data_IF_645286694664
#
_entry.id   IF_645286694664
#
_cell.length_a   1.000
_cell.length_b   1.000
_cell.length_c   1.000
_cell.angle_alpha   90.00
_cell.angle_beta   90.00
_cell.angle_gamma   90.00
#
_symmetry.space_group_name_H-M   'P 1'
#
loop_
_entity.id
_entity.type
_entity.pdbx_description
1 polymer ?
#
# COMPACT_ATOMS: atom_id res chain seq x y z
N UNK A 1 3.79 -26.91 25.31
CA UNK A 1 4.14 -25.80 26.76
C UNK A 1 2.60 -25.52 26.73
N UNK A 2 2.00 -25.89 27.81
CA UNK A 2 1.04 -24.91 28.21
C UNK A 2 1.17 -23.57 28.45
N UNK A 3 0.21 -23.22 28.16
CA UNK A 3 0.24 -21.21 28.47
C UNK A 3 -0.80 -21.35 29.75
N UNK A 4 0.26 -21.84 31.05
CA UNK A 4 -0.03 -21.05 32.01
C UNK A 4 -0.60 -19.74 32.40
N UNK A 5 -1.97 -19.35 32.69
CA UNK A 5 -2.14 -18.00 33.15
C UNK A 5 -0.95 -17.35 33.82
N UNK A 6 -0.50 -16.41 33.54
CA UNK A 6 0.24 -15.66 34.52
C UNK A 6 -0.81 -14.98 35.71
N UNK A 7 -0.46 -14.84 36.70
CA UNK A 7 -1.35 -14.10 37.64
C UNK A 7 -1.00 -12.88 37.67
N UNK A 8 -2.14 -12.75 37.89
CA UNK A 8 -2.66 -10.72 37.48
C UNK A 8 -2.26 -10.53 38.56
N UNK A 9 -0.93 -9.83 38.69
CA UNK A 9 -0.29 -9.01 39.78
C UNK A 9 -1.24 -7.83 40.24
N UNK A 10 -1.30 -7.64 41.65
CA UNK A 10 -2.41 -6.68 41.74
C UNK A 10 -2.45 -5.33 41.14
N UNK A 11 -3.18 -5.29 40.70
CA UNK A 11 -3.41 -3.76 40.14
C UNK A 11 -3.04 -2.53 41.25
N UNK A 12 -2.01 -2.14 41.21
CA UNK A 12 -2.70 -0.95 42.62
C UNK A 12 -2.97 0.73 41.32
N UNK A 13 -4.10 0.61 41.88
CA UNK A 13 -4.52 1.55 40.30
C UNK A 13 -4.32 3.58 41.19
N UNK A 14 -4.42 4.40 40.32
CA UNK A 14 -4.47 5.82 40.47
C UNK A 14 -4.52 5.76 42.22
N UNK A 15 -5.90 5.58 42.17
CA UNK A 15 -6.60 5.82 43.20
C UNK A 15 -5.98 5.40 44.80
N UNK A 16 -5.43 4.13 44.69
CA UNK A 16 -4.52 3.34 45.56
C UNK A 16 -3.29 4.62 46.21
N UNK A 17 -2.79 4.66 45.03
CA UNK A 17 -1.67 5.25 45.29
C UNK A 17 -1.82 7.01 46.08
N UNK A 18 -2.51 7.62 45.60
CA UNK A 18 -3.56 8.72 46.31
C UNK A 18 -3.80 8.67 47.62
N UNK A 19 -4.89 7.20 47.91
CA UNK A 19 -4.61 7.34 49.42
C UNK A 19 -3.95 6.58 50.18
N UNK A 20 -2.75 6.00 49.71
CA UNK A 20 -1.35 5.93 50.68
C UNK A 20 -0.64 7.06 50.52
N UNK A 21 -0.76 8.14 49.99
CA UNK A 21 0.08 9.13 49.81
C UNK A 21 -0.78 10.18 51.28
N UNK A 22 -1.78 9.75 51.37
CA UNK A 22 -3.01 10.62 51.93
C UNK A 22 -2.79 10.06 53.65
N UNK A 23 -3.03 8.70 53.57
CA UNK A 23 -3.24 7.93 54.83
C UNK A 23 -1.56 8.28 55.56
N UNK A 24 -0.56 8.45 54.66
CA UNK A 24 0.77 8.20 55.36
C UNK A 24 1.46 9.66 55.46
N UNK A 25 0.70 10.83 55.20
CA UNK A 25 0.65 12.18 55.46
C UNK A 25 -0.31 12.22 57.00
N UNK A 26 -1.24 11.32 57.08
CA UNK A 26 -2.05 11.37 58.20
C UNK A 26 -1.29 10.60 59.63
N UNK A 27 -1.09 9.40 59.08
CA UNK A 27 0.19 8.74 60.32
C UNK A 27 1.60 9.43 60.52
N UNK A 28 1.91 10.05 59.90
CA UNK A 28 3.19 11.14 59.99
C UNK A 28 2.64 12.00 60.19
N UNK A 29 1.81 12.63 60.73
CA UNK A 29 1.55 13.93 61.55
C UNK A 29 0.92 13.46 62.84
N UNK A 30 0.34 12.33 62.93
CA UNK A 30 -0.24 11.74 64.34
C UNK A 30 1.15 10.96 65.07
N UNK A 31 2.03 10.47 64.47
CA UNK A 31 3.32 9.89 64.95
C UNK A 31 4.00 11.38 65.26
N UNK A 32 4.10 11.74 64.41
CA UNK A 32 4.85 13.38 65.10
C UNK A 32 4.52 14.34 66.03
N UNK A 33 2.85 13.96 66.05
CA UNK A 33 2.54 14.59 67.70
C UNK A 33 2.95 14.26 68.65
N UNK A 34 3.00 12.78 68.59
CA UNK A 34 3.41 11.80 69.92
C UNK A 34 4.55 11.77 70.04
N UNK A 35 5.46 12.06 68.92
CA UNK A 35 6.88 11.86 69.11
C UNK A 35 7.18 13.26 69.44
N UNK A 36 6.43 14.44 69.73
CA UNK A 36 6.92 15.95 70.05
C UNK A 36 6.48 15.45 71.57
N UNK A 37 5.35 15.46 71.59
CA UNK A 37 4.85 15.24 72.84
C UNK A 37 5.68 14.24 73.82
N UNK A 38 6.13 13.44 73.41
CA UNK A 38 7.30 12.19 74.33
C UNK A 38 8.85 12.99 74.20
N UNK A 39 9.59 13.76 73.05
CA UNK A 39 10.24 14.67 73.54
C UNK A 39 10.10 15.02 74.41
N UNK A 40 8.97 16.45 74.68
CA UNK A 40 9.00 17.71 74.96
C UNK A 40 8.69 17.39 76.65
N UNK A 41 8.79 16.05 76.72
CA UNK A 41 7.75 15.81 77.82
C UNK A 41 9.50 15.02 79.16
N UNK A 42 10.45 15.39 78.32
CA UNK A 42 11.39 15.33 79.42
C UNK A 42 12.16 16.25 80.44
N UNK A 43 12.26 16.65 81.57
CA UNK A 43 12.55 17.03 82.88
C UNK A 43 14.06 17.57 82.10
N UNK A 44 15.14 17.04 81.56
CA UNK A 44 16.67 17.39 81.09
C UNK A 44 16.85 17.54 79.90
N UNK A 45 17.61 18.64 79.13
CA UNK A 45 17.99 19.27 77.56
C UNK A 45 18.88 18.27 77.21
N UNK A 46 19.31 17.24 78.24
CA UNK A 46 20.35 16.22 77.24
C UNK A 46 19.88 14.96 77.04
N UNK A 47 18.55 15.00 77.45
CA UNK A 47 17.49 13.24 77.62
C UNK A 47 16.85 13.90 76.35
N UNK A 48 16.23 15.16 75.95
CA UNK A 48 15.81 15.70 74.83
C UNK A 48 16.45 15.46 73.92
N UNK A 49 17.60 16.03 73.24
CA UNK A 49 18.20 15.77 72.54
C UNK A 49 18.91 14.60 71.77
N UNK A 50 19.02 13.43 73.00
CA UNK A 50 18.81 12.03 72.48
C UNK A 50 17.68 11.40 71.80
N UNK A 51 16.34 11.51 72.48
CA UNK A 51 15.16 11.53 72.04
C UNK A 51 15.07 11.80 70.62
N UNK A 52 15.21 13.02 70.45
CA UNK A 52 15.09 14.12 69.08
C UNK A 52 16.22 13.42 67.70
N UNK A 53 16.86 13.24 68.18
CA UNK A 53 17.92 11.94 67.25
C UNK A 53 17.59 10.90 67.20
N UNK A 54 17.10 10.15 68.04
CA UNK A 54 16.17 8.87 67.62
C UNK A 54 14.94 9.08 66.71
N UNK A 55 14.02 10.40 67.06
CA UNK A 55 12.54 10.15 65.92
C UNK A 55 13.47 10.70 64.84
N UNK A 56 14.11 11.74 64.25
CA UNK A 56 14.94 12.43 63.12
C UNK A 56 14.62 11.22 61.60
N UNK A 57 15.31 10.28 61.93
CA UNK A 57 15.68 9.06 60.94
C UNK A 57 14.30 8.88 60.05
N UNK A 58 13.75 8.38 61.07
CA UNK A 58 12.26 8.01 61.18
C UNK A 58 11.21 9.01 60.39
N UNK A 59 11.19 10.38 60.82
CA UNK A 59 10.83 11.75 59.86
C UNK A 59 11.17 11.50 58.69
N UNK A 60 12.60 11.65 58.55
CA UNK A 60 13.25 11.19 56.73
C UNK A 60 12.56 10.32 55.96
N UNK A 61 12.51 9.09 56.59
CA UNK A 61 12.20 7.80 55.69
C UNK A 61 10.49 7.84 55.66
N UNK A 62 9.42 8.71 56.30
CA UNK A 62 8.17 8.74 56.27
C UNK A 62 7.95 10.06 54.97
N UNK A 63 9.07 11.11 55.38
CA UNK A 63 8.81 11.86 53.89
C UNK A 63 9.14 11.34 52.39
N UNK A 64 10.29 10.78 52.63
CA UNK A 64 10.28 9.80 51.71
C UNK A 64 9.26 8.98 51.15
N UNK A 65 8.82 8.47 52.20
CA UNK A 65 7.37 7.53 51.58
C UNK A 65 6.67 8.34 50.72
N UNK A 66 6.12 9.62 51.82
CA UNK A 66 5.16 10.61 50.94
C UNK A 66 5.11 10.40 49.18
N UNK A 67 6.55 11.05 49.33
CA UNK A 67 7.32 11.91 48.12
C UNK A 67 7.19 10.57 47.01
N UNK A 68 7.79 9.26 47.61
CA UNK A 68 7.30 8.37 45.88
C UNK A 68 6.35 7.67 46.18
N UNK A 69 4.70 7.94 47.28
CA UNK A 69 3.65 7.72 46.79
C UNK A 69 3.32 8.66 45.61
N UNK A 70 3.45 10.08 46.15
CA UNK A 70 3.38 11.27 45.20
C UNK A 70 3.60 10.97 43.97
N UNK A 71 4.80 11.09 43.76
CA UNK A 71 5.80 10.52 42.18
C UNK A 71 5.22 9.64 41.64
N UNK A 72 4.85 8.81 42.30
CA UNK A 72 3.91 7.28 41.22
C UNK A 72 2.54 7.79 41.22
N UNK A 73 2.24 8.46 42.19
CA UNK A 73 0.53 8.85 41.70
C UNK A 73 0.21 9.78 40.55
N UNK A 74 1.65 10.74 40.55
CA UNK A 74 1.49 11.96 39.27
C UNK A 74 2.37 11.54 38.36
N UNK A 75 2.81 10.33 38.01
CA UNK A 75 3.41 9.66 36.73
C UNK A 75 2.49 8.71 36.48
N UNK A 76 0.97 8.21 37.26
CA UNK A 76 -0.20 7.87 36.39
C UNK A 76 -0.87 8.48 35.75
N UNK A 77 -1.26 9.38 36.43
CA UNK A 77 -1.87 10.92 36.28
C UNK A 77 -2.15 10.99 34.61
N UNK A 78 -0.16 11.67 34.63
CA UNK A 78 0.27 11.91 33.44
C UNK A 78 0.48 11.47 32.39
N UNK A 79 0.66 9.77 32.71
CA UNK A 79 0.42 8.74 31.69
C UNK A 79 -1.31 8.53 31.13
N UNK A 80 -2.48 8.27 31.94
CA UNK A 80 -3.48 8.54 31.70
C UNK A 80 -4.11 10.18 30.97
N UNK A 81 -3.35 11.26 31.31
CA UNK A 81 -3.74 11.94 30.13
C UNK A 81 -3.12 12.24 29.01
N UNK A 82 -2.02 12.03 28.83
CA UNK A 82 -1.00 11.68 27.72
C UNK A 82 -2.05 10.46 26.83
N UNK A 83 -2.25 9.63 27.28
CA UNK A 83 -3.44 8.22 26.35
C UNK A 83 -4.59 9.03 26.19
N UNK A 84 -5.55 9.91 27.17
CA UNK A 84 -6.86 10.40 27.01
C UNK A 84 -6.65 11.75 25.80
N UNK A 85 -5.09 12.13 25.76
CA UNK A 85 -4.87 13.21 24.62
C UNK A 85 -4.23 12.85 23.23
N UNK A 86 -3.78 11.43 23.80
CA UNK A 86 -3.80 10.46 21.84
C UNK A 86 -5.27 10.46 21.41
N UNK A 87 -5.54 10.09 22.22
CA UNK A 87 -7.02 9.11 21.51
C UNK A 87 -8.02 10.72 21.30
N UNK A 88 -7.61 11.74 21.97
CA UNK A 88 -8.37 13.29 21.31
C UNK A 88 -7.82 13.19 19.79
N UNK A 89 -6.63 13.50 19.67
CA UNK A 89 -5.79 13.78 18.62
C UNK A 89 -6.34 12.33 17.82
N UNK A 90 -6.23 11.39 17.58
CA UNK A 90 -6.77 10.12 16.71
C UNK A 90 -8.04 10.92 16.25
N UNK A 91 -9.21 11.13 17.09
CA UNK A 91 -10.59 11.35 17.02
C UNK A 91 -10.78 12.56 15.96
N UNK A 92 -9.87 13.80 16.55
CA UNK A 92 -9.85 15.07 15.57
C UNK A 92 -9.20 14.47 14.14
N UNK A 93 -7.97 13.87 14.20
CA UNK A 93 -7.29 13.71 13.11
C UNK A 93 -8.44 12.95 11.99
N UNK A 94 -9.18 11.68 12.50
CA UNK A 94 -10.04 11.05 12.01
C UNK A 94 -11.62 12.16 11.24
N UNK A 95 -12.24 13.17 12.22
CA UNK A 95 -12.72 13.91 11.88
C UNK A 95 -12.22 14.72 10.93
N UNK A 96 -10.64 15.31 10.97
CA UNK A 96 -10.87 16.10 9.65
C UNK A 96 -10.22 15.14 8.39
N UNK A 97 -9.86 14.07 8.48
CA UNK A 97 -9.76 12.83 7.33
C UNK A 97 -10.94 13.13 6.24
N UNK A 98 -12.04 12.32 7.44
CA UNK A 98 -13.41 12.06 6.52
C UNK A 98 -13.67 13.52 6.02
N UNK A 99 -13.53 14.66 7.00
CA UNK A 99 -13.85 16.38 5.97
C UNK A 99 -13.17 16.35 4.63
N UNK A 100 -12.02 15.86 4.74
CA UNK A 100 -11.27 16.17 3.78
C UNK A 100 -11.81 15.17 2.14
N UNK A 101 -11.93 14.16 2.83
CA UNK A 101 -12.50 13.11 1.89
C UNK A 101 -13.90 13.46 1.64
N UNK A 102 -14.62 14.12 2.01
CA UNK A 102 -16.38 15.11 1.72
C UNK A 102 -16.20 15.52 0.84
N UNK A 103 -14.92 16.69 1.28
CA UNK A 103 -14.78 18.16 0.61
C UNK A 103 -14.02 17.77 -0.76
N UNK A 104 -13.20 16.98 -0.83
CA UNK A 104 -12.87 16.28 -2.03
C UNK A 104 -13.57 15.48 -3.08
N UNK A 105 -14.60 14.79 -2.12
CA UNK A 105 -15.63 13.93 -3.42
C UNK A 105 -16.26 15.05 -3.66
N UNK A 106 -17.13 16.13 -2.95
CA UNK A 106 -17.57 17.03 -3.38
C UNK A 106 -17.27 18.12 -4.69
N UNK A 107 -16.01 18.22 -4.26
CA UNK A 107 -15.51 19.44 -5.49
C UNK A 107 -15.78 18.36 -6.87
N UNK A 108 -14.80 16.88 -6.75
CA UNK A 108 -14.71 16.61 -7.69
C UNK A 108 -15.94 16.31 -8.37
N UNK A 109 -17.25 15.68 -8.04
CA UNK A 109 -18.79 15.51 -7.86
C UNK A 109 -18.80 16.74 -9.07
N UNK A 110 -18.58 18.42 -8.51
CA UNK A 110 -18.75 19.55 -8.95
C UNK A 110 -17.77 19.83 -10.77
N UNK A 111 -18.12 18.74 -11.48
CA UNK A 111 -17.79 18.57 -13.07
C UNK A 111 -17.37 19.51 -13.48
N UNK A 112 -18.22 20.87 -13.52
CA UNK A 112 -18.62 21.93 -14.28
C UNK A 112 -17.36 22.66 -14.31
N UNK A 113 -16.09 22.60 -13.43
CA UNK A 113 -14.86 23.57 -13.35
C UNK A 113 -13.58 22.55 -13.25
N UNK A 114 -12.75 22.97 -14.23
CA UNK A 114 -11.63 22.06 -13.84
C UNK A 114 -10.65 22.44 -12.62
N UNK A 115 -10.81 23.18 -12.28
CA UNK A 115 -9.95 24.15 -10.94
C UNK A 115 -10.81 23.17 -9.75
N UNK A 116 -12.04 23.13 -9.52
CA UNK A 116 -12.98 21.54 -8.70
C UNK A 116 -12.54 20.75 -8.64
N UNK A 117 -12.10 19.96 -10.00
CA UNK A 117 -11.83 18.47 -10.02
C UNK A 117 -9.83 18.54 -9.59
N UNK A 118 -9.24 19.36 -10.22
CA UNK A 118 -8.41 19.67 -9.64
C UNK A 118 -7.64 19.75 -7.87
N UNK A 119 -8.75 20.40 -7.46
CA UNK A 119 -8.28 21.17 -5.93
C UNK A 119 -8.74 19.53 -5.18
N UNK A 120 -10.02 18.66 -5.74
CA UNK A 120 -10.96 17.85 -5.26
C UNK A 120 -9.54 16.72 -5.08
N UNK A 121 -9.05 16.29 -6.62
CA UNK A 121 -7.98 15.27 -6.39
C UNK A 121 -6.64 15.58 -5.89
N UNK A 122 -6.26 16.28 -5.73
CA UNK A 122 -5.70 17.24 -4.63
C UNK A 122 -5.65 16.87 -3.16
N UNK A 123 -6.88 16.83 -3.06
CA UNK A 123 -7.15 16.62 -1.38
C UNK A 123 -7.26 15.15 -1.27
N UNK A 124 -7.93 14.82 -2.19
CA UNK A 124 -8.02 12.77 -1.89
C UNK A 124 -6.40 12.81 -1.96
N UNK A 125 -5.21 12.89 -3.06
CA UNK A 125 -4.00 12.60 -2.85
C UNK A 125 -3.20 12.76 -1.63
N UNK A 126 -3.72 13.72 -1.00
CA UNK A 126 -3.47 13.67 0.58
C UNK A 126 -3.70 12.70 1.39
N UNK A 127 -4.90 12.20 1.46
CA UNK A 127 -5.29 11.24 1.63
C UNK A 127 -4.83 9.64 1.73
N UNK A 128 -4.00 9.36 0.55
CA UNK A 128 -3.22 8.01 0.18
C UNK A 128 -2.14 8.52 0.93
N UNK A 129 -1.28 9.75 0.86
CA UNK A 129 -0.36 9.66 1.60
C UNK A 129 -0.24 10.30 3.16
N UNK A 130 -1.77 9.62 3.68
CA UNK A 130 -1.37 9.42 5.26
C UNK A 130 -1.10 8.03 5.34
N UNK A 131 -0.11 8.42 6.50
CA UNK A 131 0.26 6.77 7.38
C UNK A 131 -0.12 5.84 8.06
N UNK A 132 -1.60 5.95 8.33
CA UNK A 132 -2.80 5.29 9.30
C UNK A 132 -3.82 4.66 7.55
N UNK A 133 -3.60 5.47 6.58
CA UNK A 133 -4.26 4.89 5.40
C UNK A 133 -5.83 4.50 5.64
N UNK A 134 -6.22 5.47 6.66
CA UNK A 134 -7.57 5.09 6.97
C UNK A 134 -8.75 5.38 6.13
N UNK A 135 -8.67 6.01 5.43
CA UNK A 135 -9.37 6.64 3.90
C UNK A 135 -8.82 6.10 2.56
N UNK A 136 -7.62 5.83 2.48
CA UNK A 136 -6.66 5.77 1.22
C UNK A 136 -7.44 4.89 0.03
N UNK A 137 -8.07 4.04 0.59
CA UNK A 137 -8.73 2.66 -0.82
C UNK A 137 -10.36 3.91 -1.33
N UNK A 138 -11.09 4.65 0.09
CA UNK A 138 -12.39 5.31 -0.56
C UNK A 138 -11.56 6.88 -1.40
N UNK A 139 -10.23 7.50 -0.99
CA UNK A 139 -9.89 8.33 -1.88
C UNK A 139 -9.53 7.53 -3.34
N UNK A 140 -8.93 6.58 -3.02
CA UNK A 140 -8.69 5.82 -4.95
C UNK A 140 -9.76 5.75 -5.56
N UNK A 141 -10.73 5.19 -4.87
CA UNK A 141 -12.05 4.61 -5.44
C UNK A 141 -12.53 6.13 -5.82
N UNK A 142 -12.77 7.06 -5.14
CA UNK A 142 -12.92 8.12 -5.98
C UNK A 142 -12.75 8.57 -6.75
N UNK A 143 -11.03 8.57 -7.10
CA UNK A 143 -10.33 9.39 -8.32
C UNK A 143 -10.29 8.10 -9.64
N UNK A 144 -10.80 7.08 -9.01
CA UNK A 144 -10.61 6.10 -10.31
C UNK A 144 -12.05 6.41 -10.85
N UNK A 145 -13.66 6.33 -10.18
CA UNK A 145 -14.31 6.83 -10.66
C UNK A 145 -14.93 8.01 -11.44
N UNK A 146 -13.71 8.96 -11.12
CA UNK A 146 -13.33 9.95 -11.71
C UNK A 146 -12.99 10.23 -13.12
N UNK A 147 -11.61 9.29 -13.29
CA UNK A 147 -11.07 8.78 -14.44
C UNK A 147 -11.47 8.07 -15.09
N UNK A 148 -12.44 7.27 -14.66
CA UNK A 148 -13.35 6.11 -15.32
C UNK A 148 -14.45 7.28 -16.21
N UNK A 149 -14.94 8.16 -15.27
CA UNK A 149 -16.18 8.78 -15.99
C UNK A 149 -16.03 9.95 -17.19
N UNK A 150 -14.72 10.44 -16.78
CA UNK A 150 -14.21 11.31 -17.83
C UNK A 150 -13.98 10.73 -19.35
N UNK A 151 -13.92 9.40 -19.42
CA UNK A 151 -13.99 8.56 -20.82
C UNK A 151 -12.67 9.62 -21.46
N UNK A 152 -13.12 9.13 -22.38
CA UNK A 152 -11.64 9.22 -23.61
C UNK A 152 -11.36 10.54 -23.92
N UNK A 153 -11.61 11.89 -23.02
CA UNK A 153 -10.78 12.67 -22.89
C UNK A 153 -9.93 12.68 -22.15
N UNK A 154 -8.55 12.10 -22.03
CA UNK A 154 -7.70 11.61 -21.51
C UNK A 154 -6.62 12.93 -21.30
N UNK A 155 -6.88 13.74 -21.91
CA UNK A 155 -5.95 15.50 -21.71
C UNK A 155 -6.33 16.58 -21.54
N UNK A 156 -7.36 16.00 -20.29
CA UNK A 156 -7.86 17.07 -19.61
C UNK A 156 -6.58 17.05 -18.25
N UNK A 157 -6.34 18.46 -17.63
CA UNK A 157 -5.37 18.25 -16.83
C UNK A 157 -5.91 17.87 -15.19
N UNK A 158 -7.09 17.43 -15.05
CA UNK A 158 -7.99 16.80 -14.44
C UNK A 158 -7.62 15.38 -14.44
N UNK A 159 -8.27 14.59 -15.47
CA UNK A 159 -7.57 13.70 -16.17
C UNK A 159 -6.19 13.11 -15.75
N UNK A 160 -4.83 13.93 -16.09
CA UNK A 160 -4.05 13.90 -16.14
C UNK A 160 -3.38 13.79 -14.44
N UNK A 161 -3.89 14.70 -13.83
CA UNK A 161 -4.12 14.44 -12.06
C UNK A 161 -4.44 13.01 -11.10
N UNK A 162 -5.49 13.29 -12.05
CA UNK A 162 -6.36 11.61 -11.31
C UNK A 162 -5.09 10.31 -11.95
N UNK A 163 -5.14 10.40 -13.07
CA UNK A 163 -4.18 9.28 -13.32
C UNK A 163 -2.23 9.21 -12.79
N UNK A 164 -2.27 10.44 -12.54
CA UNK A 164 -0.86 10.55 -11.44
C UNK A 164 -1.33 10.12 -9.75
N UNK A 165 -2.40 10.11 -9.52
CA UNK A 165 -2.65 10.07 -8.40
C UNK A 165 -2.98 8.80 -8.12
N UNK A 166 -3.62 8.02 -9.16
CA UNK A 166 -3.99 6.69 -8.37
C UNK A 166 -2.64 5.91 -9.19
N UNK A 167 -1.78 6.01 -9.76
CA UNK A 167 -0.26 5.31 -10.08
C UNK A 167 0.64 5.72 -8.98
N UNK A 168 0.56 6.82 -8.28
CA UNK A 168 1.13 7.36 -6.76
C UNK A 168 0.66 6.26 -5.92
N UNK A 169 -0.54 6.46 -5.68
CA UNK A 169 -1.04 5.15 -5.05
C UNK A 169 -1.47 4.16 -4.87
N UNK A 170 -1.07 3.56 -6.09
CA UNK A 170 -0.13 1.98 -6.09
C UNK A 170 1.06 1.79 -6.10
N UNK A 171 2.01 2.95 -6.18
CA UNK A 171 3.51 3.20 -5.45
C UNK A 171 3.45 2.79 -4.28
N UNK A 172 2.26 3.51 -3.25
CA UNK A 172 2.67 3.33 -2.11
C UNK A 172 2.11 1.98 -1.60
N UNK A 173 0.92 1.08 -2.33
CA UNK A 173 0.59 -0.23 -2.38
C UNK A 173 -0.71 0.15 -1.73
N UNK A 174 -1.55 1.08 -2.49
CA UNK A 174 -2.86 1.22 -2.85
C UNK A 174 -3.66 1.18 -3.53
N UNK A 175 -4.22 -0.23 -4.09
CA UNK A 175 -5.09 0.03 -5.08
C UNK A 175 -6.87 0.30 -4.35
N UNK A 176 -7.12 0.35 -5.63
CA UNK A 176 -8.83 0.64 -5.78
C UNK A 176 -9.90 -0.43 -5.81
N UNK A 177 -10.97 -0.68 -5.62
CA UNK A 177 -11.74 -1.51 -5.27
C UNK A 177 -12.36 -1.67 -6.61
N UNK A 178 -12.08 -0.71 -7.43
CA UNK A 178 -12.80 -0.45 -9.10
C UNK A 178 -12.62 -1.66 -10.18
N UNK A 179 -13.39 -2.04 -10.69
CA UNK A 179 -13.15 -2.93 -12.01
C UNK A 179 -13.19 -1.60 -13.25
N UNK A 180 -12.35 -1.04 -13.73
CA UNK A 180 -12.07 -0.48 -15.19
C UNK A 180 -12.40 -0.97 -16.28
N UNK A 181 -13.42 -0.63 -16.88
CA UNK A 181 -13.40 -0.65 -18.58
C UNK A 181 -13.63 0.51 -19.31
N UNK A 182 -12.46 0.40 -20.50
CA UNK A 182 -11.74 1.01 -21.12
C UNK A 182 -12.36 0.53 -22.39
N UNK A 183 -13.10 1.38 -23.55
CA UNK A 183 -13.61 0.99 -24.78
C UNK A 183 -13.19 2.71 -25.59
N UNK A 184 -12.74 2.21 -26.92
CA UNK A 184 -12.82 3.04 -27.74
C UNK A 184 -13.27 1.94 -29.12
N UNK A 185 -14.05 3.07 -29.94
CA UNK A 185 -13.90 2.21 -31.49
C UNK A 185 -12.96 2.64 -32.59
N UNK A 186 -12.22 4.06 -32.17
CA UNK A 186 -10.90 4.51 -32.82
C UNK A 186 -9.74 3.32 -32.59
N UNK A 187 -9.64 2.63 -33.69
CA UNK A 187 -8.23 1.61 -32.94
C UNK A 187 -6.79 2.24 -33.41
N UNK A 188 -6.75 3.38 -33.82
CA UNK A 188 -5.64 3.91 -34.05
C UNK A 188 -5.52 4.83 -32.49
N UNK A 189 -6.29 4.82 -31.22
CA UNK A 189 -6.09 5.56 -30.05
C UNK A 189 -4.57 5.08 -29.32
N UNK A 190 -4.63 5.97 -29.20
CA UNK A 190 -3.06 5.04 -27.95
C UNK A 190 -3.71 5.38 -26.33
N UNK A 191 -3.84 4.31 -25.84
CA UNK A 191 -4.54 4.34 -24.56
C UNK A 191 -3.60 4.78 -23.48
N UNK A 192 -3.67 6.21 -22.29
CA UNK A 192 -3.17 6.16 -21.67
C UNK A 192 -2.75 5.15 -20.79
N UNK A 193 -1.60 4.34 -20.31
CA UNK A 193 -1.66 3.52 -19.33
C UNK A 193 -2.18 3.93 -17.59
N UNK A 194 -2.56 3.45 -17.52
CA UNK A 194 -3.18 3.63 -16.02
C UNK A 194 -2.96 2.58 -14.93
N UNK A 195 -2.70 3.04 -13.57
CA UNK A 195 -2.23 1.39 -12.34
C UNK A 195 -3.30 2.08 -11.70
N UNK A 196 -3.71 1.61 -10.63
CA UNK A 196 -4.46 1.57 -9.31
C UNK A 196 -5.69 0.80 -9.44
N UNK A 197 -6.14 0.47 -9.94
CA UNK A 197 -7.35 -0.42 -10.21
C UNK A 197 -7.18 -2.14 -9.59
N UNK A 198 -8.42 -2.22 -9.21
CA UNK A 198 -8.50 -3.65 -8.58
C UNK A 198 -8.38 -4.91 -9.87
N UNK A 199 -9.39 -4.39 -11.07
CA UNK A 199 -8.84 -4.81 -12.64
C UNK A 199 -9.38 -4.08 -13.88
N UNK A 200 -8.78 -3.96 -14.96
CA UNK A 200 -8.75 -3.52 -15.85
C UNK A 200 -8.93 -3.67 -16.95
N UNK A 201 -10.25 -3.58 -18.00
CA UNK A 201 -10.36 -4.13 -19.02
C UNK A 201 -10.53 -2.97 -20.29
N UNK A 202 -9.96 -3.38 -20.88
CA UNK A 202 -9.66 -2.97 -22.48
C UNK A 202 -10.00 -3.50 -23.45
N UNK A 203 -10.94 -2.95 -24.94
CA UNK A 203 -11.46 -2.55 -25.52
C UNK A 203 -11.56 -1.97 -26.47
N UNK A 204 -10.11 -2.06 -27.84
CA UNK A 204 -9.92 -1.50 -28.93
C UNK A 204 -8.70 -0.99 -28.77
N UNK A 205 -8.75 0.10 -29.53
CA UNK A 205 -7.39 0.69 -29.71
C UNK A 205 -5.81 0.59 -29.28
N UNK A 206 -4.76 0.84 -29.13
CA UNK A 206 -3.37 0.48 -29.31
C UNK A 206 -2.43 0.77 -27.73
N UNK A 207 -2.31 -0.22 -27.14
CA UNK A 207 -1.39 -0.28 -26.30
C UNK A 207 0.36 0.20 -26.41
N UNK A 208 0.87 0.73 -26.29
CA UNK A 208 2.11 0.87 -26.28
C UNK A 208 2.99 0.08 -25.15
N UNK A 209 4.20 0.13 -25.48
CA UNK A 209 5.10 -0.41 -24.55
C UNK A 209 5.06 0.29 -23.44
N UNK A 210 4.84 1.81 -22.96
CA UNK A 210 4.94 2.61 -21.66
C UNK A 210 3.03 2.09 -20.93
N UNK A 211 2.31 2.48 -22.30
CA UNK A 211 0.92 2.34 -21.09
C UNK A 211 1.42 0.78 -20.59
N UNK A 212 1.37 -0.48 -21.52
CA UNK A 212 1.63 -1.74 -21.29
C UNK A 212 2.17 -1.69 -19.78
N UNK A 213 3.75 -0.90 -20.00
CA UNK A 213 3.94 -1.29 -18.35
C UNK A 213 3.56 -0.66 -17.22
N UNK A 214 2.67 0.15 -17.65
CA UNK A 214 1.81 0.57 -16.51
C UNK A 214 0.69 -0.27 -15.99
N UNK A 215 0.27 -0.88 -16.70
CA UNK A 215 -1.36 -1.14 -16.73
C UNK A 215 -1.00 -2.85 -16.20
N UNK A 216 0.24 -3.67 -16.41
CA UNK A 216 0.87 -4.96 -15.95
C UNK A 216 0.47 -4.61 -14.72
N UNK A 217 0.63 -3.88 -13.75
CA UNK A 217 1.25 -3.65 -12.49
C UNK A 217 -0.06 -4.02 -11.77
N UNK A 218 -1.34 -3.91 -12.63
CA UNK A 218 -2.40 -4.60 -11.91
C UNK A 218 -3.65 -5.76 -12.55
N UNK A 219 -3.96 -6.53 -12.33
CA UNK A 219 -5.02 -7.69 -13.22
C UNK A 219 -5.59 -6.59 -14.41
N UNK A 220 -5.44 -7.30 -15.31
CA UNK A 220 -5.70 -6.88 -16.94
C UNK A 220 -6.65 -7.78 -17.51
N UNK A 221 -7.41 -7.26 -18.26
CA UNK A 221 -7.76 -8.25 -19.91
C UNK A 221 -8.26 -7.40 -21.03
N UNK A 222 -7.93 -7.81 -22.10
CA UNK A 222 -7.83 -6.84 -23.07
C UNK A 222 -8.29 -7.96 -24.45
N UNK A 223 -8.73 -7.14 -24.95
CA UNK A 223 -10.25 -7.81 -26.28
C UNK A 223 -9.67 -6.45 -27.28
N UNK A 224 -9.28 -7.10 -28.38
CA UNK A 224 -9.61 -6.13 -29.84
C UNK A 224 -8.50 -5.20 -30.21
N UNK A 225 -7.86 -5.14 -29.12
CA UNK A 225 -6.19 -3.83 -29.30
C UNK A 225 -5.00 -4.50 -30.29
N UNK A 226 -4.32 -3.34 -30.47
CA UNK A 226 -3.35 -3.41 -31.01
C UNK A 226 -2.14 -3.38 -29.72
N UNK A 227 -1.36 -4.41 -29.73
CA UNK A 227 -0.49 -4.38 -28.37
C UNK A 227 1.22 -4.11 -29.44
N UNK A 228 1.65 -2.86 -28.90
CA UNK A 228 3.09 -2.84 -29.88
C UNK A 228 3.93 -2.79 -28.86
N UNK A 229 5.43 -3.25 -29.54
CA UNK A 229 6.81 -3.25 -28.73
C UNK A 229 6.74 -4.01 -27.68
N UNK A 230 5.95 -4.35 -27.03
CA UNK A 230 5.78 -4.96 -25.65
C UNK A 230 6.35 -6.47 -25.30
N UNK A 231 7.14 -6.37 -24.23
CA UNK A 231 7.40 -7.37 -23.43
C UNK A 231 5.78 -8.08 -22.96
N UNK A 232 5.47 -9.13 -23.12
CA UNK A 232 4.24 -9.80 -22.88
C UNK A 232 4.71 -11.27 -22.30
N UNK A 233 4.04 -11.01 -20.53
CA UNK A 233 4.12 -12.38 -19.51
C UNK A 233 3.00 -12.91 -19.60
N UNK A 234 2.79 -13.96 -19.51
CA UNK A 234 1.41 -14.13 -19.48
C UNK A 234 0.35 -14.72 -18.52
N UNK A 235 1.45 -14.43 -17.12
CA UNK A 235 0.81 -14.71 -16.14
C UNK A 235 -0.40 -14.36 -15.62
N UNK A 236 -0.58 -12.91 -15.81
CA UNK A 236 -1.64 -12.73 -15.13
C UNK A 236 -2.24 -11.43 -15.90
N UNK A 237 -2.56 -11.94 -17.38
CA UNK A 237 -2.72 -11.36 -18.39
C UNK A 237 -3.61 -11.61 -18.99
N UNK A 238 -4.59 -11.38 -19.80
CA UNK A 238 -5.86 -12.62 -20.66
C UNK A 238 -6.02 -11.33 -21.71
N UNK A 239 -5.87 -11.83 -22.64
CA UNK A 239 -5.65 -11.39 -24.06
C UNK A 239 -6.89 -12.00 -25.12
N UNK A 240 -7.98 -11.31 -25.41
CA UNK A 240 -8.82 -11.96 -26.46
C UNK A 240 -9.11 -10.82 -28.19
N UNK A 241 -8.91 -11.65 -29.33
CA UNK A 241 -8.92 -10.83 -30.49
C UNK A 241 -7.78 -9.81 -30.67
N UNK A 242 -6.69 -10.01 -29.94
CA UNK A 242 -5.87 -8.92 -30.05
C UNK A 242 -4.73 -9.11 -30.67
N UNK A 243 -4.04 -7.60 -31.71
CA UNK A 243 -2.71 -7.76 -32.40
C UNK A 243 -1.07 -7.62 -31.73
N UNK A 244 -0.39 -8.38 -31.63
CA UNK A 244 0.57 -7.92 -31.07
C UNK A 244 1.67 -8.04 -31.86
N UNK A 245 1.92 -6.35 -32.55
CA UNK A 245 2.62 -6.17 -33.48
C UNK A 245 3.95 -5.49 -32.82
N UNK A 246 5.31 -6.84 -33.42
CA UNK A 246 6.63 -6.39 -33.06
C UNK A 246 6.84 -6.61 -31.22
N UNK A 247 6.05 -7.46 -30.88
CA UNK A 247 6.17 -7.80 -29.26
C UNK A 247 7.02 -8.80 -28.88
N UNK A 248 7.79 -8.97 -28.04
CA UNK A 248 8.59 -9.86 -27.16
C UNK A 248 7.48 -10.79 -26.45
N UNK A 249 7.40 -11.94 -26.67
CA UNK A 249 6.58 -13.15 -26.22
C UNK A 249 7.45 -14.52 -25.51
N UNK A 250 7.09 -14.01 -24.05
CA UNK A 250 8.05 -15.05 -22.69
C UNK A 250 7.25 -16.42 -22.88
N UNK A 251 5.91 -16.81 -22.60
CA UNK A 251 5.28 -17.76 -22.59
C UNK A 251 4.15 -17.47 -23.61
N UNK A 252 3.73 -18.74 -23.96
CA UNK A 252 2.72 -19.25 -24.76
C UNK A 252 2.01 -20.47 -24.64
N UNK A 253 0.82 -20.52 -24.04
CA UNK A 253 0.06 -21.44 -23.22
C UNK A 253 -1.25 -21.51 -23.93
N UNK A 254 -2.19 -22.73 -24.80
CA UNK A 254 -3.38 -22.32 -25.72
C UNK A 254 -4.14 -21.83 -24.30
N UNK A 255 -4.31 -22.29 -22.88
CA UNK A 255 -5.42 -21.97 -21.57
C UNK A 255 -5.15 -20.98 -21.00
N UNK A 256 -3.69 -20.06 -21.19
CA UNK A 256 -3.52 -18.82 -20.39
C UNK A 256 -4.21 -17.49 -21.43
N UNK A 257 -4.21 -18.07 -22.58
CA UNK A 257 -4.27 -16.89 -23.87
C UNK A 257 -5.50 -17.11 -24.88
N UNK A 258 -6.75 -17.95 -24.65
CA UNK A 258 -7.90 -18.12 -25.81
C UNK A 258 -6.70 -17.96 -27.04
N UNK A 259 -5.94 -18.34 -27.10
CA UNK A 259 -4.75 -17.84 -28.33
C UNK A 259 -5.36 -17.76 -29.89
N UNK A 260 -6.50 -18.70 -30.72
CA UNK A 260 -6.68 -18.96 -31.13
C UNK A 260 -7.70 -17.78 -31.95
N UNK A 261 -7.92 -16.88 -31.25
CA UNK A 261 -8.24 -15.40 -31.66
C UNK A 261 -7.37 -13.81 -31.50
N UNK A 262 -6.04 -14.28 -31.48
CA UNK A 262 -4.94 -13.40 -31.61
C UNK A 262 -4.16 -13.57 -32.81
N UNK A 263 -3.93 -12.77 -33.08
CA UNK A 263 -2.92 -12.40 -33.95
C UNK A 263 -1.48 -11.46 -33.69
N UNK A 264 0.15 -12.86 -34.05
CA UNK A 264 1.18 -11.77 -33.51
C UNK A 264 1.95 -12.17 -34.79
N UNK A 265 2.07 -10.70 -34.81
CA UNK A 265 2.84 -10.04 -36.16
C UNK A 265 4.85 -9.20 -35.97
N UNK A 266 5.69 -10.23 -36.59
CA UNK A 266 6.70 -9.60 -36.57
C UNK A 266 7.05 -10.29 -35.42
N UNK A 267 6.74 -10.70 -34.14
CA UNK A 267 7.23 -11.21 -32.87
C UNK A 267 8.43 -11.25 -32.16
N UNK A 268 9.22 -11.18 -31.47
CA UNK A 268 10.05 -12.26 -31.10
C UNK A 268 9.51 -13.25 -29.72
N UNK A 269 9.91 -14.42 -29.84
CA UNK A 269 10.10 -15.60 -29.70
C UNK A 269 11.22 -16.26 -28.75
N UNK A 270 12.15 -15.50 -28.82
CA UNK A 270 13.75 -16.20 -28.45
C UNK A 270 12.94 -16.43 -26.89
N UNK A 271 13.93 -17.72 -26.82
CA UNK A 271 13.29 -18.58 -25.21
C UNK A 271 12.22 -18.55 -24.55
N UNK A 272 11.22 -18.29 -25.48
CA UNK A 272 9.50 -18.02 -25.12
C UNK A 272 9.62 -19.82 -24.71
N UNK A 273 8.70 -19.98 -23.48
CA UNK A 273 8.32 -21.47 -22.96
C UNK A 273 6.83 -21.60 -23.72
N UNK A 274 6.85 -22.89 -24.79
CA UNK A 274 5.20 -23.05 -25.25
C UNK A 274 5.00 -24.05 -23.94
N UNK A 275 3.75 -24.02 -23.80
CA UNK A 275 2.89 -24.93 -22.85
C UNK A 275 2.48 -25.94 -23.81
N UNK A 276 1.90 -25.74 -25.10
CA UNK A 276 1.43 -27.05 -26.00
C UNK A 276 2.04 -27.20 -27.31
N UNK A 277 1.69 -28.73 -28.04
CA UNK A 277 2.57 -28.72 -28.80
C UNK A 277 2.55 -27.44 -30.24
N UNK A 278 4.01 -26.88 -30.09
CA UNK A 278 4.66 -26.03 -31.46
C UNK A 278 4.43 -25.76 -32.50
N UNK A 279 4.06 -27.05 -33.41
CA UNK A 279 3.61 -27.46 -34.44
C UNK A 279 1.93 -27.26 -34.29
N UNK A 280 1.59 -27.24 -33.50
CA UNK A 280 -0.17 -26.57 -33.67
C UNK A 280 -0.58 -25.16 -33.43
N UNK A 281 0.42 -24.67 -32.55
CA UNK A 281 -0.03 -23.56 -31.76
C UNK A 281 1.15 -23.04 -33.67
N UNK A 282 1.88 -22.90 -33.62
CA UNK A 282 2.23 -22.25 -34.81
C UNK A 282 1.53 -22.30 -36.44
N UNK A 283 0.74 -23.38 -36.36
CA UNK A 283 0.34 -23.40 -37.59
C UNK A 283 -1.16 -22.53 -37.32
N UNK A 284 -2.15 -22.93 -35.71
CA UNK A 284 -2.95 -21.86 -35.71
C UNK A 284 -3.16 -20.54 -35.36
N UNK A 285 -1.95 -20.08 -34.79
CA UNK A 285 -1.59 -18.76 -35.18
C UNK A 285 -0.76 -17.90 -36.77
N UNK A 286 -0.67 -18.85 -37.21
CA UNK A 286 0.83 -18.14 -38.58
C UNK A 286 1.84 -17.62 -38.35
N UNK A 287 2.51 -18.26 -37.12
CA UNK A 287 3.46 -17.36 -36.45
C UNK A 287 4.69 -17.79 -37.97
N UNK A 288 5.05 -18.65 -38.73
CA UNK A 288 5.89 -17.94 -39.93
C UNK A 288 5.50 -16.67 -40.67
N UNK A 289 4.28 -16.81 -41.65
CA UNK A 289 3.52 -16.04 -42.23
C UNK A 289 3.34 -14.79 -41.57
N UNK A 290 3.14 -14.52 -40.47
CA UNK A 290 3.61 -13.37 -39.78
C UNK A 290 5.03 -13.11 -39.55
N UNK A 291 5.68 -13.57 -40.20
CA UNK A 291 7.18 -12.94 -39.93
C UNK A 291 7.73 -13.12 -38.26
N UNK A 292 7.11 -13.71 -37.06
CA UNK A 292 7.01 -14.33 -35.94
C UNK A 292 9.12 -15.02 -36.09
N UNK A 293 9.90 -14.38 -35.36
CA UNK A 293 11.38 -15.31 -35.30
C UNK A 293 11.72 -15.64 -33.96
N UNK A 294 12.69 -15.99 -33.57
CA UNK A 294 13.96 -16.37 -32.75
C UNK A 294 15.30 -16.19 -32.99
N UNK A 295 15.56 -15.90 -31.64
CA UNK A 295 17.39 -15.84 -31.98
C UNK A 295 17.95 -17.26 -31.91
N UNK A 296 18.58 -17.93 -32.84
CA UNK A 296 19.30 -19.07 -33.00
C UNK A 296 20.35 -18.97 -31.49
N UNK A 297 20.95 -18.25 -30.86
CA UNK A 297 21.42 -18.33 -29.40
C UNK A 297 20.66 -18.72 -28.34
N UNK A 298 19.17 -18.35 -28.54
CA UNK A 298 18.07 -18.69 -27.46
C UNK A 298 16.82 -19.04 -27.89
N UNK A 299 16.86 -20.58 -28.47
CA UNK A 299 15.47 -20.82 -29.21
C UNK A 299 14.60 -20.98 -28.00
N UNK A 300 13.40 -20.84 -28.78
CA UNK A 300 11.74 -21.38 -27.87
C UNK A 300 12.36 -22.90 -27.12
N UNK A 301 11.42 -23.30 -26.12
CA UNK A 301 11.54 -24.12 -25.52
C UNK A 301 10.03 -24.89 -25.29
N UNK A 302 10.12 -26.44 -25.69
CA UNK A 302 9.26 -27.35 -25.50
C UNK A 302 9.53 -28.41 -25.25
N UNK A 303 8.99 -29.51 -24.60
CA UNK A 303 9.43 -30.48 -24.72
C UNK A 303 10.18 -31.44 -25.30
N UNK A 304 11.37 -31.67 -25.61
CA UNK A 304 12.13 -32.64 -26.87
C UNK A 304 11.72 -32.11 -28.25
N UNK A 305 11.24 -30.65 -28.08
CA UNK A 305 11.14 -30.25 -30.01
C UNK A 305 12.85 -29.33 -29.75
N UNK A 306 12.90 -29.39 -30.97
CA UNK A 306 14.21 -29.01 -31.77
C UNK A 306 13.87 -28.11 -33.33
N UNK A 307 12.82 -28.58 -34.13
CA UNK A 307 12.61 -28.37 -35.37
C UNK A 307 12.14 -26.74 -35.57
N UNK A 308 12.80 -25.44 -34.32
CA UNK A 308 12.10 -24.17 -34.39
C UNK A 308 12.42 -23.65 -35.74
N UNK A 309 13.36 -24.05 -36.85
CA UNK A 309 13.28 -23.25 -38.36
C UNK A 309 11.90 -23.27 -39.03
N UNK A 310 10.75 -24.83 -38.54
CA UNK A 310 10.33 -24.95 -39.82
C UNK A 310 9.18 -23.77 -39.09
N UNK A 311 9.14 -23.60 -37.89
CA UNK A 311 7.64 -22.75 -37.38
C UNK A 311 8.01 -21.21 -37.28
N UNK A 312 9.34 -20.82 -37.20
CA UNK A 312 9.47 -19.63 -36.82
C UNK A 312 10.81 -19.05 -37.67
N UNK A 313 10.98 -17.70 -38.12
CA UNK A 313 12.01 -16.72 -39.52
C UNK A 313 13.54 -17.57 -38.25
N UNK A 314 14.45 -17.65 -38.31
CA UNK A 314 15.93 -17.63 -37.88
C UNK A 314 16.32 -16.60 -37.80
N UNK A 315 16.82 -16.05 -36.51
CA UNK A 315 17.67 -14.46 -36.90
C UNK A 315 19.07 -14.99 -36.14
N UNK A 316 19.89 -13.88 -36.34
CA UNK A 316 21.09 -14.29 -35.43
C UNK A 316 21.56 -12.86 -35.14
N UNK A 317 22.12 -12.11 -33.68
CA UNK A 317 22.33 -11.16 -33.37
C UNK A 317 23.98 -11.56 -33.72
N UNK A 318 24.35 -9.80 -34.25
CA UNK A 318 25.60 -9.70 -34.62
C UNK A 318 26.10 -9.05 -33.89
N UNK A 319 27.71 -9.28 -33.96
CA UNK A 319 28.45 -8.93 -32.46
C UNK A 319 28.33 -7.31 -32.15
N UNK A 320 26.90 -6.33 -32.40
CA UNK A 320 26.93 -5.25 -32.52
C UNK A 320 25.92 -5.38 -31.98
N UNK A 321 25.30 -6.61 -31.62
CA UNK A 321 23.94 -6.92 -31.17
C UNK A 321 22.28 -6.64 -32.50
N UNK A 322 22.74 -5.79 -33.30
CA UNK A 322 22.20 -6.37 -34.47
C UNK A 322 21.46 -7.43 -35.15
N UNK A 323 19.93 -7.48 -35.03
CA UNK A 323 19.60 -8.40 -35.68
C UNK A 323 19.88 -8.82 -37.12
N UNK A 324 19.99 -9.71 -37.56
CA UNK A 324 19.90 -10.35 -39.38
C UNK A 324 19.61 -11.96 -39.46
N UNK A 325 18.84 -11.79 -40.61
CA UNK A 325 18.70 -13.06 -41.00
C UNK A 325 19.95 -14.01 -41.03
N UNK A 326 19.50 -15.36 -40.37
CA UNK A 326 20.42 -16.78 -41.05
C UNK A 326 19.95 -16.82 -42.56
N UNK A 327 20.73 -17.10 -43.02
CA UNK A 327 20.51 -17.24 -45.01
C UNK A 327 21.08 -19.17 -44.88
#
# INVERSE_FOLDING_TARGET
MENRPVEEWPQISEKHWYVLAICLVVIGLSLGVIAAAWVFNSGDLATMKTRTEIVMPFGGLLLALVTFCTVAWRGMVTSRQADQQRRQNDANDDANYAKLLQEGAKLIGENSKTSHSLAGISSLEILLNDDKRRYAIQAMDLIADFYIAEGEMHQSRAVVAARRALVNGTQLGITSTIHAHFKTDDSELKWPGVAGFRQQNYTGGVLTREAFSVISKDAFFVEKARIVLSKIDADHATFSRCTFDRCQILHLDDLDFMLWENNFQACELSGCVFGDDPADLAVKLHLTANGCWYDVANPPRYKDFSEWDKLLLMKRRDEKGLLRPVS
#
